data_IF_185880790831
#
_entry.id   IF_185880790831
#
_cell.length_a   1.000
_cell.length_b   1.000
_cell.length_c   1.000
_cell.angle_alpha   90.00
_cell.angle_beta   90.00
_cell.angle_gamma   90.00
#
_symmetry.space_group_name_H-M   'P 1'
#
loop_
_entity.id
_entity.type
_entity.pdbx_description
1 polymer ?
#
# COMPACT_ATOMS: atom_id res chain seq x y z
N UNK A 1 -5.84 -13.20 15.08
CA UNK A 1 -6.04 -12.72 13.00
C UNK A 1 -5.65 -11.74 12.87
N UNK A 2 -4.64 -11.12 12.30
CA UNK A 2 -4.31 -9.89 12.21
C UNK A 2 -4.26 -9.89 10.96
N UNK A 3 -4.90 -8.52 10.42
CA UNK A 3 -4.45 -8.11 9.03
C UNK A 3 -3.86 -6.52 8.76
N UNK A 4 -3.27 -6.17 7.77
CA UNK A 4 -2.60 -4.62 7.45
C UNK A 4 -3.50 -4.48 5.86
N UNK A 5 -4.46 -3.26 6.51
CA UNK A 5 -4.60 -2.17 5.24
C UNK A 5 -3.58 -1.44 4.58
N UNK A 6 -2.98 -1.65 3.75
CA UNK A 6 -2.43 -0.84 2.78
C UNK A 6 -2.69 0.45 2.11
N UNK A 7 -2.23 1.40 1.73
CA UNK A 7 -2.84 2.39 0.85
C UNK A 7 -1.86 2.90 -0.19
N UNK A 8 -1.80 2.55 -1.53
CA UNK A 8 -0.68 3.31 -2.57
C UNK A 8 -1.19 4.91 -2.60
N UNK A 9 -0.64 5.73 -2.70
CA UNK A 9 -0.72 7.12 -2.63
C UNK A 9 -0.04 7.64 -4.27
N UNK A 10 -0.82 7.44 -5.20
CA UNK A 10 -0.50 8.11 -6.51
C UNK A 10 -0.93 8.95 -7.44
N UNK A 11 -0.79 9.04 -8.79
CA UNK A 11 -1.71 9.08 -9.95
C UNK A 11 -3.03 7.75 -10.18
N UNK A 12 -4.04 8.21 -10.84
CA UNK A 12 -4.88 7.13 -10.65
C UNK A 12 -4.74 6.31 -11.84
N UNK A 13 -4.82 5.17 -11.53
CA UNK A 13 -4.34 4.12 -12.47
C UNK A 13 -3.03 3.83 -13.35
N UNK A 14 -2.04 4.05 -12.49
CA UNK A 14 -0.76 4.78 -13.73
C UNK A 14 -0.94 2.66 -14.37
N UNK A 15 -0.44 3.03 -15.76
CA UNK A 15 0.28 4.16 -16.30
C UNK A 15 -1.10 4.60 -17.04
N UNK A 16 -1.84 4.12 -17.26
CA UNK A 16 -3.48 5.02 -18.42
C UNK A 16 -3.53 6.04 -17.99
N UNK A 17 -3.73 6.69 -16.49
CA UNK A 17 -4.20 8.00 -16.47
C UNK A 17 -3.09 8.96 -16.14
N UNK A 18 -3.11 10.12 -15.96
CA UNK A 18 -2.01 11.39 -15.73
C UNK A 18 -2.84 11.97 -14.87
N UNK A 19 -4.09 11.95 -13.90
CA UNK A 19 -4.85 12.22 -12.85
C UNK A 19 -4.87 12.29 -11.65
N UNK A 20 -5.31 12.63 -10.88
CA UNK A 20 -5.51 13.01 -9.00
C UNK A 20 -6.54 12.63 -8.53
N UNK A 21 -7.47 12.32 -9.19
CA UNK A 21 -8.87 12.65 -9.31
C UNK A 21 -9.42 11.14 -7.50
N UNK A 22 -8.16 10.33 -7.56
CA UNK A 22 -8.03 9.58 -6.59
C UNK A 22 -7.50 10.56 -4.97
N UNK A 23 -6.62 11.12 -5.92
CA UNK A 23 -6.29 11.80 -3.69
C UNK A 23 -7.10 12.94 -3.99
N UNK A 24 -7.76 13.67 -4.53
CA UNK A 24 -8.50 14.79 -4.78
C UNK A 24 -9.77 14.33 -3.95
N UNK A 25 -10.48 13.35 -4.75
CA UNK A 25 -11.72 12.70 -4.53
C UNK A 25 -12.23 11.24 -3.37
N UNK A 26 -11.02 10.82 -3.94
CA UNK A 26 -11.26 9.47 -3.31
C UNK A 26 -10.49 9.31 -1.94
N UNK A 27 -9.46 9.95 -1.89
CA UNK A 27 -8.84 10.10 -0.26
C UNK A 27 -9.65 10.29 0.80
N UNK A 28 -10.43 11.81 0.84
CA UNK A 28 -11.13 12.02 1.60
C UNK A 28 -11.88 10.88 2.30
N UNK A 29 -12.48 10.69 1.06
CA UNK A 29 -13.43 9.63 1.18
C UNK A 29 -13.26 7.98 2.35
N UNK A 30 -12.50 7.65 1.56
CA UNK A 30 -11.33 6.32 1.90
C UNK A 30 -11.06 6.83 3.52
N UNK A 31 -10.82 8.01 4.01
CA UNK A 31 -10.28 8.48 5.41
C UNK A 31 -11.44 8.07 6.12
N UNK A 32 -12.48 8.88 5.66
CA UNK A 32 -14.09 8.63 6.30
C UNK A 32 -14.26 7.60 7.03
N UNK A 33 -14.02 6.55 5.88
CA UNK A 33 -14.70 5.43 6.09
C UNK A 33 -13.59 4.30 6.83
N UNK A 34 -12.44 4.52 7.08
CA UNK A 34 -10.97 4.13 7.84
C UNK A 34 -11.52 4.81 8.99
N UNK A 35 -11.62 5.73 9.52
CA UNK A 35 -12.14 6.27 10.96
C UNK A 35 -13.35 6.04 11.47
N UNK A 36 -14.63 5.96 10.58
CA UNK A 36 -15.94 5.49 11.37
C UNK A 36 -15.47 3.80 11.08
N UNK A 37 -14.92 2.54 10.50
CA UNK A 37 -14.61 1.47 11.41
C UNK A 37 -13.23 1.59 12.21
N UNK A 38 -12.67 2.48 12.28
CA UNK A 38 -11.80 2.36 13.30
C UNK A 38 -10.23 1.97 13.22
N UNK A 39 -10.18 1.81 11.84
CA UNK A 39 -9.12 0.97 10.94
C UNK A 39 -8.13 1.92 10.71
N UNK A 40 -6.57 1.54 11.24
CA UNK A 40 -5.64 2.43 11.11
C UNK A 40 -4.78 2.00 9.90
N UNK A 41 -4.34 2.40 8.42
CA UNK A 41 -3.65 1.94 7.64
C UNK A 41 -2.28 2.43 7.30
N UNK A 42 -1.54 1.82 6.65
CA UNK A 42 0.02 2.41 5.89
C UNK A 42 -0.13 2.74 4.79
N UNK A 43 -0.03 3.98 4.65
CA UNK A 43 0.39 4.92 3.44
C UNK A 43 1.17 4.64 2.74
N UNK A 44 1.80 3.90 1.61
CA UNK A 44 2.85 4.35 0.68
C UNK A 44 3.09 5.38 -0.44
N UNK A 45 3.04 6.40 0.34
CA UNK A 45 3.12 7.58 -0.77
C UNK A 45 4.22 8.02 -1.71
N UNK A 46 3.77 8.38 -3.43
CA UNK A 46 4.75 8.81 -3.92
C UNK A 46 6.07 10.28 -3.27
N UNK A 47 6.59 10.40 -3.62
CA UNK A 47 7.26 11.93 -3.44
C UNK A 47 6.38 12.99 -4.54
N UNK A 48 6.04 12.87 -5.51
CA UNK A 48 5.32 13.33 -5.94
C UNK A 48 3.59 13.50 -5.69
N UNK A 49 3.33 12.54 -5.04
CA UNK A 49 1.86 12.70 -4.39
C UNK A 49 1.53 13.85 -2.88
N UNK A 50 3.37 13.35 -2.15
CA UNK A 50 3.58 14.00 -1.06
C UNK A 50 3.81 15.29 -1.27
N UNK A 51 3.96 16.07 -2.52
CA UNK A 51 4.29 17.42 -3.07
C UNK A 51 2.87 17.86 -3.15
N UNK A 52 2.02 17.40 -3.54
CA UNK A 52 0.61 17.95 -3.58
C UNK A 52 -0.34 17.72 -2.65
N UNK A 53 -0.63 16.70 -1.95
CA UNK A 53 -1.59 16.29 -1.02
C UNK A 53 -0.35 16.73 0.49
N UNK A 54 -1.46 17.10 1.23
CA UNK A 54 -0.72 17.56 2.64
C UNK A 54 -0.45 16.89 3.42
N UNK A 55 0.34 15.99 3.69
CA UNK A 55 1.09 14.70 4.70
C UNK A 55 0.17 14.68 6.17
N UNK A 56 -0.06 15.77 6.63
CA UNK A 56 -0.48 16.29 7.87
C UNK A 56 -2.36 15.49 8.01
N UNK A 57 -3.09 15.22 6.82
CA UNK A 57 -4.08 14.62 6.36
C UNK A 57 -3.94 13.05 6.56
N UNK A 58 -3.13 12.61 7.13
CA UNK A 58 -2.75 11.14 6.98
C UNK A 58 -2.23 11.07 8.75
N UNK A 59 -2.99 11.85 9.28
CA UNK A 59 -2.77 11.29 10.82
C UNK A 59 -3.30 10.83 11.51
N UNK A 60 -2.24 10.15 12.26
CA UNK A 60 -3.56 8.31 13.29
C UNK A 60 -2.73 7.40 11.79
N UNK A 61 -2.46 7.62 11.11
CA UNK A 61 -1.59 5.99 9.84
C UNK A 61 0.03 6.25 9.95
N UNK A 62 -0.08 5.17 9.02
CA UNK A 62 1.34 5.41 9.26
C UNK A 62 2.00 5.66 7.38
N UNK A 63 2.46 6.10 7.44
CA UNK A 63 3.79 6.82 6.12
C UNK A 63 4.72 5.78 5.92
N UNK A 64 4.83 5.38 4.63
CA UNK A 64 5.30 4.54 3.67
C UNK A 64 6.00 5.39 2.60
N UNK A 65 7.30 4.99 1.93
CA UNK A 65 7.52 5.98 0.96
C UNK A 65 7.27 4.94 -0.40
N UNK A 66 6.11 5.33 -1.36
CA UNK A 66 6.31 4.46 -2.93
C UNK A 66 7.07 5.24 -4.29
N UNK A 67 7.98 5.24 -3.56
CA UNK A 67 9.30 6.07 -4.95
C UNK A 67 8.92 7.17 -5.00
N UNK A 68 9.48 7.72 -6.28
CA UNK A 68 9.61 9.21 -6.68
C UNK A 68 8.20 9.38 -7.36
N UNK A 69 7.96 8.62 -8.42
CA UNK A 69 6.73 8.57 -9.34
C UNK A 69 5.81 7.42 -9.59
N UNK A 70 5.11 6.41 -10.28
CA UNK A 70 4.90 5.38 -10.25
C UNK A 70 5.31 4.77 -11.55
N UNK A 71 7.22 5.38 -11.43
CA UNK A 71 7.78 4.28 -12.50
C UNK A 71 8.51 3.01 -12.22
N UNK A 72 8.28 2.21 -12.81
CA UNK A 72 9.10 0.38 -12.99
C UNK A 72 10.33 1.01 -12.39
N UNK A 73 10.79 0.36 -11.55
CA UNK A 73 12.40 0.64 -10.96
C UNK A 73 12.86 -0.80 -11.70
N UNK A 74 12.47 -1.93 -12.01
CA UNK A 74 13.31 -2.77 -12.23
C UNK A 74 13.23 -2.55 -14.22
N UNK A 75 12.80 -1.40 -14.83
CA UNK A 75 13.27 -1.06 -16.01
C UNK A 75 13.88 0.15 -16.48
N UNK A 76 14.69 0.64 -14.75
CA UNK A 76 15.81 1.61 -15.11
C UNK A 76 16.93 1.45 -15.52
N UNK A 77 18.00 2.31 -15.65
CA UNK A 77 19.53 1.82 -15.69
C UNK A 77 19.89 1.91 -14.60
N UNK A 78 21.30 0.70 -14.67
CA UNK A 78 21.82 0.40 -12.85
C UNK A 78 22.11 1.52 -12.20
N UNK A 79 22.14 1.92 -10.92
CA UNK A 79 21.61 2.67 -10.47
C UNK A 79 21.02 3.61 -9.90
N UNK A 80 20.48 3.64 -11.46
CA UNK A 80 18.82 5.12 -11.23
C UNK A 80 18.23 4.91 -10.41
N UNK A 81 17.78 3.39 -10.07
CA UNK A 81 16.87 3.09 -9.06
C UNK A 81 17.45 3.28 -7.80
N UNK A 82 18.47 3.35 -7.23
CA UNK A 82 18.89 3.75 -6.06
C UNK A 82 18.84 5.45 -5.83
N UNK A 83 19.05 5.74 -6.31
CA UNK A 83 18.89 7.34 -7.18
C UNK A 83 17.70 7.53 -6.83
N UNK A 84 16.53 7.17 -7.51
CA UNK A 84 15.37 7.92 -7.39
C UNK A 84 14.87 7.50 -6.06
N UNK A 85 14.90 6.88 -5.33
CA UNK A 85 14.58 6.59 -3.86
C UNK A 85 14.93 7.11 -3.20
N UNK A 86 16.21 7.55 -3.41
CA UNK A 86 17.04 8.51 -2.05
C UNK A 86 16.24 9.52 -2.75
N UNK A 87 15.96 10.39 -3.82
CA UNK A 87 15.30 11.62 -3.97
C UNK A 87 13.88 11.41 -3.53
N UNK A 88 13.54 10.31 -3.61
CA UNK A 88 12.28 10.74 -3.05
C UNK A 88 11.79 10.38 -1.22
N UNK A 89 12.92 10.10 -0.99
CA UNK A 89 13.31 9.91 0.87
C UNK A 89 13.30 11.33 0.99
N UNK A 90 13.77 11.83 0.47
CA UNK A 90 14.63 13.38 0.54
C UNK A 90 13.25 14.72 0.32
N UNK A 91 12.64 14.50 -0.61
CA UNK A 91 11.82 15.39 -1.59
C UNK A 91 10.76 14.62 -0.30
N UNK A 92 10.67 13.39 0.56
CA UNK A 92 9.12 13.40 1.61
C UNK A 92 9.72 14.32 2.50
N UNK A 93 10.49 14.13 3.26
CA UNK A 93 11.42 14.51 4.38
C UNK A 93 11.47 15.94 4.51
N UNK A 94 11.61 16.85 3.62
CA UNK A 94 11.29 18.01 3.31
C UNK A 94 10.22 18.23 3.40
N UNK A 95 9.18 17.53 3.17
CA UNK A 95 8.00 18.03 3.47
C UNK A 95 7.31 17.44 4.65
N UNK A 96 8.00 17.32 6.01
CA UNK A 96 7.71 16.92 6.83
C UNK A 96 7.58 15.71 6.99
N UNK A 97 7.41 14.97 5.86
CA UNK A 97 7.02 13.23 5.76
C UNK A 97 8.26 12.79 6.84
N UNK A 98 7.87 10.98 7.49
CA UNK A 98 8.64 10.29 7.78
C UNK A 98 8.39 8.80 7.54
N UNK A 99 8.84 8.85 6.76
CA UNK A 99 8.24 7.80 5.87
C UNK A 99 9.08 5.90 6.62
N UNK A 100 8.29 5.43 7.44
CA UNK A 100 8.88 4.35 8.38
C UNK A 100 8.89 3.07 7.16
N UNK A 101 8.93 2.68 5.90
CA UNK A 101 8.34 2.08 5.08
C UNK A 101 8.42 1.80 3.74
N UNK A 102 8.46 0.85 3.27
CA UNK A 102 9.19 1.70 1.58
C UNK A 102 8.21 0.38 1.19
N UNK A 103 7.88 0.59 -0.26
CA UNK A 103 7.23 -0.28 -0.96
C UNK A 103 7.35 0.15 -2.41
N UNK A 104 7.88 -0.72 -3.40
CA UNK A 104 8.42 -0.75 -5.40
C UNK A 104 6.83 -0.31 -5.60
N UNK A 105 7.00 0.60 -6.44
CA UNK A 105 5.88 0.75 -7.47
C UNK A 105 5.51 -0.75 -8.38
N UNK A 106 4.67 -0.91 -8.61
CA UNK A 106 4.05 -2.55 -8.98
C UNK A 106 4.51 -3.88 -8.46
N UNK A 107 5.20 -3.57 -7.40
CA UNK A 107 5.69 -4.41 -6.94
C UNK A 107 6.80 -5.04 -7.35
N UNK A 108 7.51 -4.20 -8.08
CA UNK A 108 8.96 -4.50 -9.25
C UNK A 108 9.78 -4.00 -8.73
N UNK A 109 10.83 -4.40 -7.30
CA UNK A 109 12.10 -4.50 -6.83
C UNK A 109 13.34 -4.91 -7.34
N UNK A 110 14.39 -4.14 -7.31
CA UNK A 110 15.47 -4.73 -7.80
C UNK A 110 16.17 -5.07 -6.62
N UNK A 111 17.17 -6.03 -6.32
CA UNK A 111 18.50 -5.81 -5.61
C UNK A 111 18.91 -4.51 -4.94
N UNK A 112 19.21 -4.14 -6.16
CA UNK A 112 19.96 -2.75 -5.79
C UNK A 112 19.17 -1.45 -4.76
N UNK A 113 17.74 -1.58 -5.25
CA UNK A 113 17.03 -0.79 -4.98
C UNK A 113 16.61 -0.83 -3.28
N UNK A 114 16.82 -2.13 -3.18
CA UNK A 114 15.83 -2.72 -1.68
C UNK A 114 16.99 -2.92 -0.63
N UNK A 115 19.04 -2.69 -1.30
CA UNK A 115 19.87 -2.69 -0.22
C UNK A 115 19.74 -0.61 -0.15
N UNK A 116 19.60 -0.32 -1.06
CA UNK A 116 19.62 1.56 -0.69
C UNK A 116 18.60 1.74 0.04
N UNK A 117 17.11 0.98 -0.05
CA UNK A 117 16.01 0.74 0.99
C UNK A 117 17.14 0.84 2.77
N UNK A 118 17.56 -0.01 2.76
CA UNK A 118 17.92 -0.90 3.87
C UNK A 118 19.04 0.48 4.71
N UNK A 119 19.77 1.21 3.48
CA UNK A 119 20.69 1.71 3.39
C UNK A 119 20.09 3.55 4.28
N UNK A 120 19.29 3.90 3.63
CA UNK A 120 18.49 4.82 4.13
C UNK A 120 17.45 4.73 5.32
N UNK A 121 17.69 3.68 6.38
CA UNK A 121 17.15 3.51 7.21
C UNK A 121 16.13 2.91 7.04
N UNK A 122 14.93 2.42 6.31
CA UNK A 122 14.00 1.92 6.31
C UNK A 122 13.71 0.80 7.54
N UNK A 123 12.22 0.71 8.20
CA UNK A 123 12.32 -0.46 9.12
C UNK A 123 12.03 -1.99 8.07
N UNK A 124 11.08 -1.93 7.38
CA UNK A 124 10.92 -2.51 6.51
C UNK A 124 10.76 -2.43 5.15
N UNK A 125 10.05 -2.91 4.10
CA UNK A 125 9.71 -3.47 3.02
C UNK A 125 8.37 -4.28 2.81
N UNK A 126 8.03 -3.91 1.61
CA UNK A 126 6.51 -4.34 0.92
C UNK A 126 6.71 -4.04 0.17
N UNK A 127 7.65 -4.80 -0.97
CA UNK A 127 7.45 -4.78 -2.21
C UNK A 127 7.77 -6.16 -2.87
N UNK A 128 6.95 -6.80 -2.21
CA UNK A 128 6.88 -8.23 -2.36
C UNK A 128 5.57 -8.54 -2.46
N UNK A 129 4.58 -9.31 -3.46
CA UNK A 129 3.37 -9.65 -3.57
C UNK A 129 3.49 -11.51 -3.64
N UNK A 130 2.94 -11.76 -3.19
CA UNK A 130 2.70 -14.15 -2.99
C UNK A 130 2.09 -14.50 -4.51
N UNK A 131 1.53 -13.22 -5.39
CA UNK A 131 1.23 -13.83 -5.91
C UNK A 131 2.25 -13.44 -7.35
N UNK A 132 3.11 -13.08 -7.39
CA UNK A 132 4.43 -13.01 -8.15
C UNK A 132 5.60 -13.67 -7.66
N UNK A 133 6.63 -13.76 -8.90
CA UNK A 133 7.50 -14.52 -9.30
C UNK A 133 8.62 -13.42 -9.12
N UNK A 134 9.79 -13.73 -8.42
CA UNK A 134 11.02 -12.59 -8.63
C UNK A 134 12.14 -13.40 -8.55
N UNK A 135 12.45 -13.77 -9.70
CA UNK A 135 14.20 -14.88 -10.12
C UNK A 135 15.09 -13.57 -9.80
N UNK A 136 15.91 -14.61 -9.26
CA UNK A 136 17.07 -13.56 -9.24
C UNK A 136 17.26 -12.48 -7.99
N UNK A 137 15.84 -11.91 -7.34
CA UNK A 137 15.97 -11.11 -6.45
C UNK A 137 16.37 -11.63 -5.10
N UNK A 138 17.57 -10.41 -4.98
CA UNK A 138 18.37 -11.15 -3.78
C UNK A 138 17.68 -9.93 -2.81
N UNK A 139 17.49 -10.34 -1.55
CA UNK A 139 16.67 -9.35 -0.34
C UNK A 139 18.17 -9.44 0.65
N UNK A 140 18.11 -8.09 1.09
CA UNK A 140 18.84 -7.34 2.56
C UNK A 140 18.38 -8.12 3.63
N UNK A 141 19.59 -7.91 4.53
CA UNK A 141 18.49 -8.23 5.47
C UNK A 141 17.75 -6.66 6.58
N UNK A 142 16.19 -6.83 6.19
CA UNK A 142 15.23 -5.86 6.27
C UNK A 142 13.83 -6.85 6.04
N UNK A 143 12.96 -6.60 7.28
CA UNK A 143 11.89 -7.15 7.30
C UNK A 143 10.99 -6.90 5.68
N UNK A 144 10.46 -7.99 5.32
CA UNK A 144 9.59 -7.93 4.30
C UNK A 144 7.91 -8.68 4.31
N UNK A 145 7.19 -7.48 4.14
CA UNK A 145 5.68 -7.92 4.44
C UNK A 145 5.38 -7.90 2.86
N UNK A 146 5.27 -9.49 2.66
CA UNK A 146 4.43 -9.27 1.23
C UNK A 146 3.17 -9.08 0.98
N UNK A 147 2.67 -8.17 0.18
CA UNK A 147 1.30 -8.13 -0.54
C UNK A 147 0.40 -9.28 -0.49
N UNK A 148 -0.44 -9.70 0.34
CA UNK A 148 -1.14 -10.90 0.60
C UNK A 148 -2.13 -10.96 -0.80
N UNK A 149 -2.87 -9.82 -1.37
CA UNK A 149 -3.96 -9.86 -2.17
C UNK A 149 -3.98 -8.63 -3.22
N UNK A 150 -4.06 -9.04 -4.66
CA UNK A 150 -4.31 -7.91 -5.47
C UNK A 150 -5.84 -7.07 -4.92
N UNK A 151 -5.30 -5.45 -4.94
CA UNK A 151 -6.43 -4.30 -4.44
C UNK A 151 -7.69 -4.74 -4.94
N UNK A 152 -8.06 -5.33 -6.51
CA UNK A 152 -9.44 -6.08 -7.22
C UNK A 152 -9.85 -7.33 -6.26
N UNK A 153 -9.00 -7.79 -5.50
CA UNK A 153 -10.18 -8.68 -4.83
C UNK A 153 -11.33 -8.09 -3.95
N UNK A 154 -10.96 -6.83 -3.54
CA UNK A 154 -11.76 -6.02 -2.60
C UNK A 154 -12.44 -5.85 -3.36
N UNK A 155 -12.64 -5.65 -4.44
CA UNK A 155 -13.52 -4.97 -5.74
C UNK A 155 -14.91 -6.35 -6.47
N UNK A 156 -14.33 -7.59 -5.83
CA UNK A 156 -14.83 -8.44 -6.04
C UNK A 156 -16.51 -8.65 -5.40
N UNK A 157 -17.77 -9.64 -5.83
CA UNK A 157 -18.72 -9.41 -5.22
C UNK A 157 -18.42 -9.75 -3.69
N UNK A 158 -19.31 -8.80 -2.98
CA UNK A 158 -18.96 -9.02 -1.32
C UNK A 158 -18.93 -10.21 -0.84
N UNK A 159 -19.54 -11.38 -1.17
CA UNK A 159 -19.86 -12.76 -0.67
C UNK A 159 -18.24 -13.75 -0.86
N UNK A 160 -17.83 -13.33 -2.61
CA UNK A 160 -16.33 -13.49 -2.66
C UNK A 160 -15.04 -13.25 -2.03
N UNK A 161 -15.02 -12.39 -1.93
CA UNK A 161 -14.01 -11.28 -1.46
C UNK A 161 -14.03 -11.36 -0.05
N UNK A 162 -15.28 -11.53 0.85
CA UNK A 162 -15.11 -12.21 2.56
C UNK A 162 -14.70 -13.68 2.49
N UNK A 163 -14.96 -14.12 1.66
CA UNK A 163 -14.41 -16.26 1.27
C UNK A 163 -13.00 -16.17 1.50
N UNK A 164 -12.52 -15.27 0.82
CA UNK A 164 -11.20 -15.20 0.22
C UNK A 164 -10.39 -14.72 1.42
N UNK A 165 -10.79 -13.14 2.04
CA UNK A 165 -9.96 -12.47 3.29
C UNK A 165 -10.18 -14.04 4.22
N UNK A 166 -10.73 -14.41 4.61
CA UNK A 166 -11.64 -15.09 5.79
C UNK A 166 -10.70 -16.42 5.36
N UNK A 167 -10.41 -16.70 4.25
CA UNK A 167 -9.56 -17.68 4.47
C UNK A 167 -8.10 -17.31 4.83
N UNK A 168 -7.50 -16.04 3.63
CA UNK A 168 -6.05 -15.54 4.28
C UNK A 168 -6.09 -15.32 5.81
N UNK A 169 -6.69 -14.70 6.24
CA UNK A 169 -6.76 -14.02 7.70
C UNK A 169 -6.81 -15.36 8.89
N UNK A 170 -7.28 -16.27 8.19
CA UNK A 170 -7.15 -17.53 9.44
C UNK A 170 -6.21 -19.01 9.28
N UNK A 171 -5.13 -18.43 7.94
CA UNK A 171 -3.94 -19.29 7.64
C UNK A 171 -2.96 -18.11 7.92
N UNK A 172 -2.52 -16.93 7.56
CA UNK A 172 -1.64 -16.22 7.51
C UNK A 172 -1.60 -15.54 8.90
N UNK A 173 0.10 -16.00 9.15
CA UNK A 173 0.36 -14.35 10.48
C UNK A 173 -0.39 -13.09 10.24
N UNK A 174 -0.12 -12.93 9.17
CA UNK A 174 -0.47 -11.32 8.78
C UNK A 174 -1.46 -11.66 7.28
N UNK A 175 -2.15 -10.84 7.13
CA UNK A 175 -2.69 -10.71 5.57
C UNK A 175 -2.51 -9.15 5.55
N UNK A 176 -1.63 -8.94 4.20
CA UNK A 176 -1.56 -7.57 4.13
C UNK A 176 -2.44 -7.18 2.68
N UNK A 177 -3.10 -6.10 2.66
CA UNK A 177 -4.09 -5.63 1.74
C UNK A 177 -3.61 -4.76 1.16
N UNK A 178 -3.97 -4.13 -0.10
CA UNK A 178 -3.82 -2.93 -0.90
C UNK A 178 -4.84 -2.66 -1.37
N UNK A 179 -5.08 -0.73 -1.70
CA UNK A 179 -5.97 -0.37 -1.94
C UNK A 179 -5.58 1.03 -2.55
N UNK A 180 -6.08 0.77 -3.36
CA UNK A 180 -5.89 2.74 -4.05
C UNK A 180 -6.71 4.04 -3.95
N UNK A 181 -6.57 5.43 -3.93
CA UNK A 181 -7.25 6.03 -3.47
C UNK A 181 -8.69 6.01 -4.96
N UNK A 182 -7.98 5.89 -6.34
CA UNK A 182 -8.33 5.81 -6.99
C UNK A 182 -9.86 5.12 -7.21
N UNK A 183 -9.62 3.86 -6.75
CA UNK A 183 -10.27 2.95 -6.42
C UNK A 183 -11.86 3.55 -5.77
N UNK A 184 -11.94 4.49 -5.40
CA UNK A 184 -12.93 4.93 -4.40
C UNK A 184 -13.91 6.25 -5.47
N UNK A 185 -12.90 6.20 -6.77
CA UNK A 185 -13.78 6.99 -7.67
C UNK A 185 -14.01 6.12 -8.72
N UNK A 186 -14.99 6.31 -9.85
CA UNK A 186 -15.54 6.10 -10.94
C UNK A 186 -14.51 5.94 -11.98
N UNK A 187 -13.60 5.27 -12.13
CA UNK A 187 -12.99 5.12 -12.87
C UNK A 187 -13.42 5.00 -14.67
N UNK A 188 -12.80 5.71 -15.46
CA UNK A 188 -13.66 5.62 -17.15
C UNK A 188 -12.02 6.11 -17.66
N UNK A 189 -12.21 5.42 -19.19
CA UNK A 189 -10.77 5.37 -19.92
C UNK A 189 -9.85 4.24 -19.87
N UNK A 190 -10.04 3.33 -18.84
CA UNK A 190 -8.89 2.56 -18.19
C UNK A 190 -9.50 0.95 -18.96
N UNK A 191 -8.59 0.57 -18.85
CA UNK A 191 -9.26 -1.16 -18.56
C UNK A 191 -10.21 -1.63 -17.82
N UNK A 192 -10.94 -2.62 -18.30
CA UNK A 192 -12.00 -3.00 -18.01
C UNK A 192 -11.59 -3.52 -15.86
N UNK A 193 -11.14 -4.39 -16.15
CA UNK A 193 -10.68 -4.73 -14.66
C UNK A 193 -9.86 -3.84 -13.82
N UNK A 194 -9.58 -2.93 -14.01
CA UNK A 194 -8.85 -1.36 -13.24
C UNK A 194 -10.29 -0.75 -12.87
N UNK A 195 -11.07 -0.82 -13.84
CA UNK A 195 -12.70 0.27 -13.76
C UNK A 195 -13.36 -0.56 -13.08
N UNK A 196 -13.53 -1.87 -13.19
CA UNK A 196 -14.64 -2.61 -12.59
C UNK A 196 -14.84 -2.40 -10.94
N UNK A 197 -16.36 -2.20 -10.43
CA UNK A 197 -16.49 -1.98 -9.38
C UNK A 197 -15.75 -0.57 -8.55
N UNK A 198 -15.44 0.05 -9.37
CA UNK A 198 -14.76 1.50 -8.27
C UNK A 198 -15.96 2.56 -8.57
N UNK A 199 -15.13 3.35 -7.85
CA UNK A 199 -16.26 4.47 -6.85
C UNK A 199 -16.90 3.77 -5.13
N UNK A 200 -18.27 4.62 -5.44
CA UNK A 200 -19.00 4.38 -4.28
C UNK A 200 -18.82 2.58 -4.26
N UNK A 201 -19.59 2.08 -4.91
CA UNK A 201 -19.57 0.47 -4.75
C UNK A 201 -17.86 -0.11 -4.13
N UNK A 202 -17.34 0.90 -4.79
CA UNK A 202 -15.57 -0.02 -3.59
C UNK A 202 -15.49 0.99 -2.52
N UNK A 203 -15.78 1.55 -1.80
CA UNK A 203 -15.54 2.45 -0.92
C UNK A 203 -17.04 1.39 0.25
N UNK A 204 -18.17 1.57 -0.24
CA UNK A 204 -18.90 0.44 0.50
C UNK A 204 -18.91 -0.96 0.96
N UNK A 205 -18.05 -1.61 -0.08
CA UNK A 205 -17.51 -2.97 0.03
C UNK A 205 -16.46 -3.33 0.88
N UNK A 206 -15.35 -1.93 0.74
CA UNK A 206 -14.45 -1.78 1.47
C UNK A 206 -14.56 -1.66 3.02
N UNK A 207 -15.84 -0.58 3.78
CA UNK A 207 -16.49 -0.40 4.71
C UNK A 207 -16.76 -1.95 5.27
N UNK A 208 -17.40 -1.94 4.65
CA UNK A 208 -18.59 -3.59 4.84
C UNK A 208 -17.18 -4.54 5.38
N UNK A 209 -15.72 -5.09 4.70
CA UNK A 209 -15.59 -6.08 4.71
C UNK A 209 -14.49 -5.65 6.27
N UNK A 210 -14.21 -4.35 6.24
CA UNK A 210 -13.47 -3.95 7.47
C UNK A 210 -14.66 -4.19 8.57
N UNK A 211 -15.59 -3.38 8.95
CA UNK A 211 -16.57 -3.54 9.71
C UNK A 211 -16.68 -4.90 10.17
N UNK A 212 -16.99 -6.21 9.52
CA UNK A 212 -16.94 -7.63 9.97
C UNK A 212 -16.35 -8.33 9.92
N UNK A 213 -14.69 -8.06 9.55
CA UNK A 213 -13.49 -9.08 9.99
C UNK A 213 -13.02 -8.56 11.31
N UNK A 214 -12.79 -6.88 11.57
CA UNK A 214 -13.34 -6.22 12.78
C UNK A 214 -14.34 -7.28 13.89
N UNK A 215 -15.06 -7.34 13.82
CA UNK A 215 -16.75 -7.72 14.40
C UNK A 215 -16.54 -9.33 14.42
N UNK A 216 -15.56 -9.91 13.95
CA UNK A 216 -15.19 -10.89 13.93
C UNK A 216 -13.52 -11.47 14.82
N UNK A 217 -12.99 -10.52 14.93
CA UNK A 217 -11.72 -10.41 16.19
C UNK A 217 -10.66 -10.12 15.07
N UNK A 218 -10.66 -10.13 14.25
CA UNK A 218 -9.23 -9.53 12.91
C UNK A 218 -8.96 -8.17 13.59
N UNK A 219 -7.57 -8.35 14.17
CA UNK A 219 -7.13 -7.26 14.25
C UNK A 219 -6.31 -6.58 13.36
N UNK A 220 -6.60 -5.13 12.71
CA UNK A 220 -5.85 -4.33 11.75
C UNK A 220 -4.71 -3.50 12.65
N UNK A 221 -3.79 -3.97 11.86
CA UNK A 221 -2.59 -2.93 12.37
C UNK A 221 -1.98 -2.35 11.34
N UNK A 222 -1.54 -1.24 10.78
CA UNK A 222 -0.10 -0.69 10.84
C UNK A 222 1.11 -1.63 10.48
N UNK A 223 2.04 -1.60 9.29
CA UNK A 223 2.86 -2.47 9.14
C UNK A 223 4.08 -2.34 10.45
N UNK A 224 4.31 -1.27 10.66
CA UNK A 224 5.04 -0.73 11.63
C UNK A 224 4.56 -1.38 12.90
N UNK A 225 3.34 -1.66 13.57
CA UNK A 225 2.84 -1.93 14.25
C UNK A 225 3.10 -3.55 14.58
N UNK A 226 2.95 -4.29 13.37
CA UNK A 226 2.99 -5.65 12.65
C UNK A 226 4.68 -5.90 13.39
N UNK A 227 5.44 -5.00 12.74
CA UNK A 227 6.94 -5.39 12.63
C UNK A 227 6.96 -5.68 14.29
N UNK A 228 6.21 -4.47 15.27
CA UNK A 228 6.91 -3.98 16.76
C UNK A 228 6.02 -5.69 17.53
N UNK A 229 5.16 -6.03 16.72
CA UNK A 229 4.58 -7.18 17.47
C UNK A 229 5.05 -8.32 17.44
N UNK A 230 6.09 -8.78 16.61
CA UNK A 230 7.05 -9.72 15.82
C UNK A 230 8.17 -9.44 17.04
N UNK A 231 8.80 -8.58 17.18
CA UNK A 231 9.96 -8.06 18.25
C UNK A 231 9.38 -8.73 19.28
N UNK A 232 8.59 -8.71 19.69
CA UNK A 232 8.06 -8.85 21.14
C UNK A 232 7.67 -11.05 21.36
N UNK A 233 7.07 -11.09 20.30
CA UNK A 233 6.97 -12.79 20.48
C UNK A 233 8.31 -13.67 20.79
N UNK A 234 9.56 -12.78 20.38
CA UNK A 234 11.02 -13.38 20.60
C UNK A 234 11.72 -13.26 21.84
N UNK A 235 11.03 -12.44 22.28
CA UNK A 235 11.71 -12.15 24.07
C UNK A 235 11.19 -12.99 25.28
#
# INVERSE_FOLDING_TARGET
MRAALTVDLEEDAPPFLRSWRGMEEGLPRLLEVLEGEGVRATFFCTAEAAERFPLRELRGHELGCHGLRHERLDGLPPGEGRRRVREATERMRRRGGRPVGFRAPNFKPTSEVLEEVRRLGYLYDSSLAVYKLYPGLRLPDLPEFPNTLPSSVLRLPLPLSRRILRFCVRRLPLTVLDYHPWEAVRMEGVRWDLRFSTGEASLRKLGALLGEFRGEGVEFLTLGEALSSLGREEG
#
